data_IF_554510213521
#
_entry.id   IF_554510213521
#
_cell.length_a   1.000
_cell.length_b   1.000
_cell.length_c   1.000
_cell.angle_alpha   90.00
_cell.angle_beta   90.00
_cell.angle_gamma   90.00
#
_symmetry.space_group_name_H-M   'P 1'
#
loop_
_entity.id
_entity.type
_entity.pdbx_description
1 polymer ?
#
# COMPACT_ATOMS: atom_id res chain seq x y z
N UNK A 1 3.13 28.23 -15.91
CA UNK A 1 3.47 26.93 -15.53
C UNK A 1 3.52 26.22 -14.59
N UNK A 2 2.14 25.87 -14.23
CA UNK A 2 2.06 25.25 -12.65
C UNK A 2 3.03 23.86 -13.19
N UNK A 3 3.97 23.78 -12.11
CA UNK A 3 4.52 22.60 -11.92
C UNK A 3 4.09 21.45 -11.98
N UNK A 4 3.77 20.49 -12.73
CA UNK A 4 3.41 19.12 -12.02
C UNK A 4 4.01 18.34 -10.65
N UNK A 5 2.52 18.52 -9.80
CA UNK A 5 3.49 18.48 -8.00
C UNK A 5 3.54 16.75 -8.68
N UNK A 6 4.62 16.75 -8.48
CA UNK A 6 5.09 15.03 -7.71
C UNK A 6 4.37 14.38 -6.50
N UNK A 7 3.52 13.77 -6.17
CA UNK A 7 3.22 13.66 -4.94
C UNK A 7 4.50 12.39 -4.84
N UNK A 8 5.15 12.59 -3.46
CA UNK A 8 5.43 11.18 -3.00
C UNK A 8 4.65 10.53 -2.26
N UNK A 9 5.14 9.62 -2.13
CA UNK A 9 4.24 8.06 -1.22
C UNK A 9 4.30 8.97 0.56
N UNK A 10 5.17 9.65 0.31
CA UNK A 10 5.45 9.66 2.04
C UNK A 10 4.52 11.04 2.44
N UNK A 11 3.99 11.73 1.23
CA UNK A 11 2.88 13.02 1.17
C UNK A 11 1.23 12.06 1.81
N UNK A 12 1.51 11.04 1.45
CA UNK A 12 0.15 10.33 1.54
C UNK A 12 0.00 9.95 3.15
N UNK A 13 0.73 10.27 4.19
CA UNK A 13 0.87 10.29 5.72
C UNK A 13 -0.08 11.09 6.40
N UNK A 14 -0.78 11.78 5.84
CA UNK A 14 -1.86 12.53 6.85
C UNK A 14 -3.23 12.42 5.90
N UNK A 15 -4.22 11.92 7.31
CA UNK A 15 -5.57 11.78 6.55
C UNK A 15 -5.98 13.39 5.79
N UNK A 16 -5.65 14.02 6.24
CA UNK A 16 -5.96 15.40 4.91
C UNK A 16 -5.71 15.42 3.56
N UNK A 17 -4.28 14.97 3.44
CA UNK A 17 -3.80 14.51 2.19
C UNK A 17 -4.66 13.59 1.06
N UNK A 18 -4.37 12.63 2.22
CA UNK A 18 -5.31 11.55 1.47
C UNK A 18 -6.73 11.97 1.23
N UNK A 19 -7.42 12.68 2.21
CA UNK A 19 -8.84 12.89 1.42
C UNK A 19 -8.63 13.95 0.67
N UNK A 20 -8.27 14.88 0.29
CA UNK A 20 -7.80 16.22 -0.64
C UNK A 20 -7.17 15.00 -2.38
N UNK A 21 -6.71 14.13 -1.91
CA UNK A 21 -6.66 13.26 -3.41
C UNK A 21 -7.51 12.42 -3.37
N UNK A 22 -8.19 11.82 -2.85
CA UNK A 22 -9.45 10.79 -2.62
C UNK A 22 -10.56 11.52 -3.89
N UNK A 23 -10.35 13.49 -3.23
CA UNK A 23 -11.65 13.71 -4.19
C UNK A 23 -11.34 14.73 -5.23
N UNK A 24 -9.87 14.53 -5.62
CA UNK A 24 -9.50 15.56 -6.46
C UNK A 24 -9.06 14.46 -7.95
N UNK A 25 -8.98 12.82 -7.25
CA UNK A 25 -8.31 11.75 -8.47
C UNK A 25 -9.67 11.57 -9.48
N UNK A 26 -9.60 11.87 -10.24
CA UNK A 26 -10.07 11.29 -11.77
C UNK A 26 -9.82 10.00 -11.98
N UNK A 27 -10.86 9.18 -11.89
CA UNK A 27 -11.31 7.85 -12.04
C UNK A 27 -11.64 7.50 -13.63
N UNK A 28 -10.76 6.96 -14.75
CA UNK A 28 -10.92 6.61 -15.41
C UNK A 28 -11.95 5.08 -15.80
N UNK A 29 -13.11 5.29 -16.48
CA UNK A 29 -13.74 3.73 -16.70
C UNK A 29 -12.53 2.54 -16.66
N UNK A 30 -11.47 2.42 -17.86
CA UNK A 30 -10.62 1.15 -17.38
C UNK A 30 -10.07 1.37 -16.63
N UNK A 31 -10.10 2.11 -15.16
CA UNK A 31 -8.85 2.25 -14.28
C UNK A 31 -9.93 1.82 -13.34
N UNK A 32 -11.51 2.04 -13.38
CA UNK A 32 -12.16 1.79 -12.51
C UNK A 32 -12.62 0.20 -12.17
N UNK A 33 -12.29 0.06 -13.99
CA UNK A 33 -12.65 -1.75 -14.19
C UNK A 33 -11.75 -2.45 -13.60
N UNK A 34 -10.25 -2.01 -13.75
CA UNK A 34 -9.08 -2.33 -13.02
C UNK A 34 -8.96 -2.52 -11.54
N UNK A 35 -9.88 -1.79 -11.05
CA UNK A 35 -9.69 -1.44 -9.31
C UNK A 35 -10.43 -2.50 -8.72
N UNK A 36 -12.06 -2.34 -9.45
CA UNK A 36 -13.13 -3.00 -9.34
C UNK A 36 -12.86 -4.70 -9.36
N UNK A 37 -12.02 -5.01 -10.45
CA UNK A 37 -11.68 -6.50 -10.87
C UNK A 37 -10.57 -7.27 -10.46
N UNK A 38 -9.59 -6.21 -10.00
CA UNK A 38 -8.07 -7.16 -9.81
C UNK A 38 -7.78 -6.39 -8.91
N UNK A 39 -7.51 -5.18 -8.84
CA UNK A 39 -7.03 -4.67 -7.31
C UNK A 39 -7.66 -4.75 -5.89
N UNK A 40 -9.07 -4.37 -6.05
CA UNK A 40 -9.91 -4.35 -4.48
C UNK A 40 -9.74 -6.19 -4.38
N UNK A 41 -10.62 -7.03 -5.30
CA UNK A 41 -10.01 -8.35 -5.11
C UNK A 41 -9.20 -9.40 -4.54
N UNK A 42 -8.08 -8.64 -4.62
CA UNK A 42 -7.03 -9.11 -4.31
C UNK A 42 -6.16 -8.25 -2.48
N UNK A 43 -7.13 -7.43 -2.17
CA UNK A 43 -6.61 -7.06 -0.84
C UNK A 43 -7.83 -7.43 -0.17
N UNK A 44 -8.19 -8.82 -0.08
CA UNK A 44 -9.44 -9.84 0.70
C UNK A 44 -8.81 -10.29 1.97
N UNK A 45 -9.67 -10.47 2.93
CA UNK A 45 -9.17 -11.02 3.88
C UNK A 45 -9.75 -12.50 4.03
N UNK A 46 -10.52 -13.18 3.69
CA UNK A 46 -11.11 -14.23 3.91
C UNK A 46 -9.95 -15.60 3.77
N UNK A 47 -9.70 -15.31 2.47
CA UNK A 47 -8.39 -16.30 2.08
C UNK A 47 -7.22 -15.70 1.81
N UNK A 48 -6.61 -15.19 2.55
CA UNK A 48 -5.09 -14.13 3.06
C UNK A 48 -4.09 -14.15 2.07
N UNK A 49 -3.75 -16.02 1.93
CA UNK A 49 -2.74 -17.30 1.28
C UNK A 49 -3.40 -16.96 -0.39
N UNK A 50 -4.42 -16.13 -0.81
CA UNK A 50 -4.60 -16.31 -2.16
C UNK A 50 -4.46 -15.19 -3.12
N UNK A 51 -4.38 -14.03 -1.87
CA UNK A 51 -4.13 -12.21 -2.07
C UNK A 51 -2.62 -12.44 -3.03
N UNK A 52 -2.39 -11.86 -4.39
CA UNK A 52 -1.41 -11.80 -5.43
C UNK A 52 -1.52 -10.28 -5.38
N UNK A 53 0.43 -10.42 -5.50
CA UNK A 53 1.11 -9.14 -5.63
C UNK A 53 0.67 -8.36 -7.16
N UNK A 54 0.24 -7.28 -6.93
CA UNK A 54 -0.01 -6.10 -7.57
C UNK A 54 0.80 -5.30 -8.52
N UNK A 55 1.20 -5.47 -9.67
CA UNK A 55 2.42 -4.76 -9.97
C UNK A 55 1.82 -3.85 -11.24
N UNK A 56 1.79 -1.92 -10.82
CA UNK A 56 0.98 -0.86 -11.76
C UNK A 56 2.41 -0.46 -12.26
N UNK A 57 2.61 -0.96 -13.91
CA UNK A 57 3.13 -0.57 -14.85
C UNK A 57 2.43 0.84 -15.87
N UNK A 58 3.80 1.73 -16.15
CA UNK A 58 3.39 2.76 -16.84
C UNK A 58 4.73 3.68 -16.96
N UNK A 59 4.56 4.32 -17.90
CA UNK A 59 5.30 5.67 -18.58
C UNK A 59 5.21 6.66 -17.20
N UNK A 60 6.48 7.16 -17.19
CA UNK A 60 6.69 8.12 -15.94
C UNK A 60 5.72 9.54 -16.26
N UNK A 61 5.40 10.28 -14.82
CA UNK A 61 4.05 10.94 -15.17
C UNK A 61 2.70 10.47 -15.71
N UNK A 62 2.30 9.21 -15.67
CA UNK A 62 1.03 8.56 -15.82
C UNK A 62 0.10 8.44 -14.51
N UNK A 63 0.15 8.90 -13.37
CA UNK A 63 -0.19 8.93 -12.17
C UNK A 63 -0.09 7.43 -11.27
N UNK A 64 0.97 6.62 -11.61
CA UNK A 64 1.03 5.85 -11.05
C UNK A 64 1.42 5.94 -9.61
N UNK A 65 2.25 6.74 -9.03
CA UNK A 65 2.18 7.05 -7.38
C UNK A 65 0.74 7.81 -6.83
N UNK A 66 0.00 8.40 -7.82
CA UNK A 66 -1.66 8.73 -7.31
C UNK A 66 -2.20 7.58 -7.37
N UNK A 67 -2.22 6.95 -8.15
CA UNK A 67 -2.96 5.65 -8.00
C UNK A 67 -2.74 4.50 -6.93
N UNK A 68 -1.38 4.45 -6.31
CA UNK A 68 -1.14 3.81 -5.24
C UNK A 68 -1.48 4.95 -3.74
N UNK A 69 -1.23 5.73 -3.92
CA UNK A 69 -2.13 6.75 -2.79
C UNK A 69 -3.20 6.72 -2.65
N UNK A 70 -4.00 6.68 -3.68
CA UNK A 70 -5.47 6.83 -3.77
C UNK A 70 -5.59 5.23 -2.76
N UNK A 71 -4.84 3.69 -4.01
CA UNK A 71 -5.33 2.58 -3.47
C UNK A 71 -5.11 2.41 -1.87
N UNK A 72 -4.00 2.88 -1.01
CA UNK A 72 -3.78 2.90 0.49
C UNK A 72 -4.39 4.32 1.16
N UNK A 73 -5.06 5.34 0.95
CA UNK A 73 -5.71 5.34 1.67
C UNK A 73 -6.95 5.10 1.74
N UNK A 74 -7.55 4.33 0.51
CA UNK A 74 -8.83 3.76 0.69
C UNK A 74 -8.62 2.36 1.79
N UNK A 75 -7.54 1.63 1.50
CA UNK A 75 -7.39 0.96 2.10
C UNK A 75 -7.13 1.34 3.94
N UNK A 76 -6.37 2.08 4.32
CA UNK A 76 -6.41 2.56 5.57
C UNK A 76 -6.89 3.30 6.30
N UNK A 77 -7.86 4.13 5.85
CA UNK A 77 -9.24 5.04 6.20
C UNK A 77 -10.50 4.90 5.80
N UNK A 78 -11.05 4.48 6.91
CA UNK A 78 -12.86 3.96 6.85
C UNK A 78 -13.35 4.84 6.06
N UNK A 79 -13.65 6.50 5.88
CA UNK A 79 -14.07 7.32 5.69
C UNK A 79 -14.13 7.52 3.93
N UNK A 80 -12.62 7.03 3.71
CA UNK A 80 -12.26 7.40 2.44
C UNK A 80 -13.25 6.88 1.28
N UNK A 81 -13.38 5.34 1.20
CA UNK A 81 -14.32 5.32 0.11
C UNK A 81 -15.73 5.62 0.36
N UNK A 82 -16.42 6.91 1.25
CA UNK A 82 -17.68 7.25 1.12
C UNK A 82 -17.22 8.96 0.28
N UNK A 83 -16.33 9.10 0.10
CA UNK A 83 -15.79 10.35 -0.63
C UNK A 83 -15.34 10.19 -2.03
N UNK A 84 -15.26 9.17 -2.62
CA UNK A 84 -14.71 8.55 -4.09
C UNK A 84 -16.19 9.55 -5.00
N UNK A 85 -15.44 9.52 -5.80
CA UNK A 85 -16.58 9.72 -7.12
C UNK A 85 -17.27 8.92 -7.70
N UNK A 86 -16.32 8.02 -8.13
CA UNK A 86 -16.62 6.64 -8.87
C UNK A 86 -17.33 5.67 -7.97
N UNK A 87 -18.56 5.89 -8.79
CA UNK A 87 -19.92 4.95 -7.61
C UNK A 87 -19.25 3.58 -7.65
N UNK A 88 -18.88 2.58 -8.70
CA UNK A 88 -18.95 1.18 -8.72
C UNK A 88 -17.20 1.53 -7.51
N UNK A 89 -16.24 2.10 -8.06
CA UNK A 89 -14.82 1.96 -7.32
C UNK A 89 -15.67 2.07 -5.56
N UNK A 90 -16.14 2.90 -5.35
CA UNK A 90 -16.62 3.74 -4.11
C UNK A 90 -17.55 2.35 -3.32
N UNK A 91 -18.33 1.61 -3.68
CA UNK A 91 -18.60 0.79 -3.88
C UNK A 91 -17.85 -0.84 -3.43
N UNK A 92 -17.29 -1.00 -4.58
CA UNK A 92 -16.10 -1.68 -3.81
C UNK A 92 -15.22 -1.69 -2.81
N UNK A 93 -14.71 -0.46 -2.65
CA UNK A 93 -13.69 0.33 -1.65
C UNK A 93 -13.57 -0.41 -0.66
N UNK A 94 -15.61 -0.02 -0.37
CA UNK A 94 -16.39 -0.39 1.31
C UNK A 94 -15.92 -1.95 1.85
N UNK A 95 -15.48 -3.20 0.79
CA UNK A 95 -14.84 -3.90 1.34
C UNK A 95 -13.51 -4.24 2.18
N UNK A 96 -12.93 -3.17 1.56
CA UNK A 96 -10.98 -3.01 2.18
C UNK A 96 -11.25 -1.56 2.95
N UNK A 97 -11.73 -1.20 3.01
CA UNK A 97 -11.96 0.62 3.60
C UNK A 97 -11.70 0.36 5.34
N UNK A 98 -10.54 0.61 6.03
CA UNK A 98 -9.88 0.64 7.03
C UNK A 98 -9.48 -0.07 7.70
N UNK A 99 -9.24 -1.17 6.74
CA UNK A 99 -9.46 -2.69 7.15
C UNK A 99 -7.66 -2.73 7.24
N UNK A 100 -6.83 -1.79 6.81
CA UNK A 100 -5.32 -2.04 6.39
C UNK A 100 -4.58 -1.42 7.41
N UNK A 101 -3.06 -1.69 7.62
CA UNK A 101 -2.48 -1.10 8.10
C UNK A 101 -1.74 -1.22 6.61
N UNK A 102 -1.07 0.25 6.60
CA UNK A 102 0.06 0.44 5.06
C UNK A 102 1.15 0.82 5.59
N UNK A 103 1.85 0.20 4.85
CA UNK A 103 3.59 0.12 5.34
C UNK A 103 3.64 0.71 3.62
N UNK A 104 4.34 1.77 3.39
CA UNK A 104 4.73 2.61 2.16
C UNK A 104 6.33 2.66 2.04
N UNK A 105 6.54 1.71 0.86
CA UNK A 105 8.20 1.96 1.26
C UNK A 105 8.78 2.26 -0.62
N UNK A 106 9.57 3.17 -0.56
CA UNK A 106 10.43 3.22 -1.94
C UNK A 106 11.24 2.53 -2.06
N UNK A 107 12.03 2.18 -3.09
CA UNK A 107 13.00 1.28 -3.44
C UNK A 107 14.09 2.15 -3.82
N UNK A 108 15.64 2.43 -2.80
CA UNK A 108 16.36 3.07 -3.64
C UNK A 108 17.34 2.39 -4.02
N UNK A 109 17.92 3.26 -4.97
CA UNK A 109 19.19 2.72 -5.79
C UNK A 109 20.32 2.49 -5.07
N UNK A 110 20.16 1.45 -3.92
CA UNK A 110 21.62 1.24 -2.91
C UNK A 110 21.63 -0.49 -3.17
N UNK A 111 22.84 -1.14 -2.74
CA UNK A 111 23.48 -2.08 -2.62
C UNK A 111 23.15 -3.14 -1.28
N UNK A 112 22.03 -2.51 -0.67
CA UNK A 112 20.88 -3.03 0.48
C UNK A 112 20.75 -4.48 -0.33
N UNK A 113 20.04 -5.50 0.53
CA UNK A 113 18.93 -6.73 -0.31
C UNK A 113 18.12 -6.00 -0.04
N UNK A 114 17.06 -6.45 -1.00
CA UNK A 114 15.33 -6.11 -0.99
C UNK A 114 15.03 -6.39 0.54
N UNK A 115 15.18 -8.04 1.04
CA UNK A 115 14.98 -8.10 2.51
C UNK A 115 15.13 -6.87 3.83
N UNK A 116 16.16 -6.71 3.45
CA UNK A 116 16.97 -5.57 4.36
C UNK A 116 16.20 -4.11 4.53
N UNK A 117 15.37 -4.16 3.40
CA UNK A 117 15.23 -2.59 3.22
C UNK A 117 13.99 -3.06 3.72
N UNK A 118 12.94 -3.96 3.10
CA UNK A 118 11.70 -4.37 3.15
C UNK A 118 11.64 -4.43 5.07
N UNK A 119 12.29 -5.11 5.76
CA UNK A 119 12.50 -5.65 7.00
C UNK A 119 12.67 -4.52 7.83
N UNK A 120 13.74 -3.44 7.29
CA UNK A 120 14.34 -2.29 8.39
C UNK A 120 12.51 -1.71 7.93
N UNK A 121 11.81 -1.32 7.04
CA UNK A 121 10.61 -0.25 7.09
C UNK A 121 9.77 -1.02 7.73
N UNK A 122 9.29 -2.12 7.86
CA UNK A 122 8.43 -2.47 9.01
C UNK A 122 9.02 -2.50 10.13
N UNK A 123 10.18 -2.63 10.83
CA UNK A 123 10.67 -2.34 11.95
C UNK A 123 10.64 -0.88 12.76
N UNK A 124 10.70 0.20 11.93
CA UNK A 124 10.24 1.29 11.88
C UNK A 124 8.72 1.57 12.13
N UNK A 125 7.85 1.39 10.90
CA UNK A 125 6.86 0.80 11.19
C UNK A 125 6.08 0.27 12.75
N UNK A 126 6.77 -0.78 12.97
CA UNK A 126 6.35 -1.13 14.53
C UNK A 126 6.68 -0.14 15.77
N UNK A 127 7.68 0.19 15.69
CA UNK A 127 8.63 1.07 16.77
C UNK A 127 7.55 2.36 16.56
N UNK A 128 6.99 3.52 15.51
CA UNK A 128 6.48 4.07 15.82
C UNK A 128 4.78 3.59 16.58
N UNK A 129 4.49 2.51 16.27
CA UNK A 129 3.56 1.78 17.05
C UNK A 129 3.41 1.00 17.98
N UNK A 130 4.48 1.77 18.84
CA UNK A 130 5.06 1.31 20.15
C UNK A 130 5.16 -0.25 20.43
N UNK A 131 5.51 -1.31 19.24
CA UNK A 131 6.18 -2.48 19.18
C UNK A 131 7.41 -2.59 19.32
N UNK A 132 7.98 -3.34 19.73
CA UNK A 132 9.54 -3.42 19.63
C UNK A 132 9.73 -4.46 19.12
N UNK A 133 10.22 -4.68 18.26
CA UNK A 133 10.42 -6.36 17.22
C UNK A 133 11.44 -5.60 16.52
N UNK A 134 12.36 -7.21 16.29
CA UNK A 134 13.54 -6.92 15.23
C UNK A 134 13.58 -8.40 14.62
N UNK A 135 13.75 -8.25 12.59
CA UNK A 135 13.73 -9.34 12.34
C UNK A 135 14.98 -9.99 12.26
N UNK A 136 15.32 -11.27 12.06
CA UNK A 136 16.47 -11.83 11.97
C UNK A 136 17.58 -11.42 11.19
N UNK A 137 18.92 -11.21 11.26
CA UNK A 137 19.83 -10.72 10.62
C UNK A 137 19.98 -12.01 9.49
N UNK A 138 20.82 -11.34 8.88
CA UNK A 138 21.14 -12.39 7.12
C UNK A 138 21.54 -13.64 7.46
N UNK A 139 22.51 -13.75 8.83
CA UNK A 139 23.56 -14.58 9.12
C UNK A 139 22.06 -15.77 9.65
N UNK A 140 21.72 -14.92 10.43
CA UNK A 140 20.26 -16.28 11.30
C UNK A 140 19.50 -16.84 10.20
N UNK A 141 19.07 -15.83 9.35
CA UNK A 141 17.98 -16.46 8.43
C UNK A 141 18.66 -17.63 7.07
N UNK A 142 19.95 -17.47 6.83
CA UNK A 142 20.51 -18.76 6.94
C UNK A 142 20.69 -20.27 7.21
N UNK A 143 20.61 -20.01 8.79
CA UNK A 143 20.25 -20.99 9.56
C UNK A 143 19.24 -21.24 9.82
N UNK A 144 17.92 -20.70 9.41
CA UNK A 144 16.59 -20.39 9.64
C UNK A 144 15.45 -20.41 8.39
N UNK A 145 15.34 -21.91 7.71
CA UNK A 145 14.39 -21.61 6.34
C UNK A 145 13.03 -21.16 6.71
N UNK A 146 12.59 -20.91 8.13
CA UNK A 146 11.56 -20.59 8.35
C UNK A 146 10.84 -19.30 8.62
N UNK A 147 11.28 -17.89 8.37
CA UNK A 147 11.45 -16.84 8.38
C UNK A 147 9.87 -16.18 7.91
N UNK A 148 9.68 -16.90 6.77
CA UNK A 148 8.01 -16.55 6.31
C UNK A 148 7.04 -16.76 7.30
N UNK A 149 7.26 -17.86 8.13
CA UNK A 149 6.68 -18.74 8.95
C UNK A 149 6.44 -17.80 10.24
N UNK A 150 7.65 -16.95 10.36
CA UNK A 150 7.77 -16.42 11.83
C UNK A 150 7.12 -14.83 11.59
N UNK A 151 7.51 -14.61 10.07
CA UNK A 151 6.76 -13.50 9.99
C UNK A 151 5.15 -13.30 10.02
N UNK A 152 4.54 -14.47 9.53
CA UNK A 152 2.84 -14.65 9.48
C UNK A 152 2.81 -15.31 10.75
N UNK A 153 3.30 -15.48 12.09
CA UNK A 153 2.70 -15.80 13.33
C UNK A 153 2.39 -14.76 13.72
N UNK A 154 2.93 -13.25 13.31
CA UNK A 154 3.13 -12.61 14.15
C UNK A 154 2.17 -11.18 14.08
N UNK A 155 0.87 -12.20 13.02
CA UNK A 155 -0.18 -11.18 12.78
C UNK A 155 -1.40 -12.03 12.33
#
# INVERSE_FOLDING_TARGET
MEGLAVIQLEQANSADAVRQLVQTFVISKGMAEQLCDIVIPNLQFETPADNKGVLIVGNYGTGKSHLMSLISGLAEHPDMAKIVKHKDVAKSAKAISGKFKVVRLELPATKKSLRNIICGRLEDYLQQQQLSFAFPDDKQVDSNKDDLATMMALF
#
